data_IF_211905018293
#
_entry.id   IF_211905018293
#
_cell.length_a   1.000
_cell.length_b   1.000
_cell.length_c   1.000
_cell.angle_alpha   90.00
_cell.angle_beta   90.00
_cell.angle_gamma   90.00
#
_symmetry.space_group_name_H-M   'P 1'
#
loop_
_entity.id
_entity.type
_entity.pdbx_description
1 polymer ?
#
# COMPACT_ATOMS: atom_id res chain seq x y z
N UNK A 1 9.69 8.08 10.56
CA UNK A 1 9.00 7.23 9.74
C UNK A 1 9.68 8.44 8.82
N UNK A 2 10.79 7.96 7.76
CA UNK A 2 10.87 8.29 6.10
C UNK A 2 10.31 8.14 4.87
N UNK A 3 10.07 9.01 3.96
CA UNK A 3 9.75 8.74 2.78
C UNK A 3 11.23 8.19 1.38
N UNK A 4 10.53 6.98 0.95
CA UNK A 4 11.80 6.43 0.10
C UNK A 4 11.19 6.09 -0.93
N UNK A 5 11.62 6.53 -2.48
CA UNK A 5 11.52 5.85 -3.45
C UNK A 5 12.90 5.15 -4.16
N UNK A 6 12.35 3.71 -4.36
CA UNK A 6 13.01 2.81 -5.32
C UNK A 6 12.85 2.50 -6.54
N UNK A 7 13.91 1.86 -7.53
CA UNK A 7 13.85 1.01 -8.68
C UNK A 7 14.81 -0.04 -8.67
N UNK A 8 14.28 -1.19 -8.08
CA UNK A 8 15.28 -2.42 -8.25
C UNK A 8 14.80 -3.76 -8.82
N UNK A 9 15.75 -4.70 -8.72
CA UNK A 9 15.09 -6.48 -9.49
C UNK A 9 14.68 -6.91 -8.13
N UNK A 10 13.63 -7.27 -8.06
CA UNK A 10 13.25 -8.93 -7.19
C UNK A 10 12.81 -9.62 -8.06
N UNK A 11 13.58 -10.36 -8.54
CA UNK A 11 13.28 -12.07 -9.75
C UNK A 11 12.71 -12.76 -8.91
N UNK A 12 12.83 -12.98 -7.34
CA UNK A 12 12.43 -14.07 -6.33
C UNK A 12 10.82 -14.18 -6.64
N UNK A 13 10.64 -12.54 -6.47
CA UNK A 13 9.12 -12.96 -6.41
C UNK A 13 7.76 -11.72 -6.96
N UNK A 14 8.64 -10.61 -7.58
CA UNK A 14 7.70 -9.66 -7.98
C UNK A 14 6.73 -10.02 -9.41
N UNK A 15 7.09 -10.87 -9.94
CA UNK A 15 6.72 -11.72 -11.52
C UNK A 15 6.01 -13.17 -11.71
N UNK A 16 4.53 -13.23 -11.30
CA UNK A 16 3.92 -14.55 -11.37
C UNK A 16 4.66 -15.61 -10.40
N UNK A 17 5.04 -14.68 -9.08
CA UNK A 17 5.70 -15.38 -7.61
C UNK A 17 7.05 -16.01 -8.06
N UNK A 18 7.92 -15.01 -8.42
CA UNK A 18 9.37 -14.62 -9.09
C UNK A 18 9.58 -16.32 -10.41
N UNK A 19 8.50 -16.52 -11.33
CA UNK A 19 8.58 -17.10 -12.40
C UNK A 19 9.33 -16.77 -13.70
N UNK A 20 8.53 -16.03 -14.04
CA UNK A 20 9.08 -15.04 -14.86
C UNK A 20 10.43 -13.96 -14.10
N UNK A 21 11.50 -14.13 -14.97
CA UNK A 21 12.74 -13.49 -14.45
C UNK A 21 12.83 -12.10 -15.11
N UNK A 22 13.78 -11.29 -14.75
CA UNK A 22 14.26 -9.73 -15.44
C UNK A 22 14.98 -9.95 -17.08
N UNK A 23 14.39 -9.69 -18.01
CA UNK A 23 15.08 -9.79 -19.21
C UNK A 23 15.80 -8.35 -19.29
N UNK A 24 17.39 -8.63 -18.90
CA UNK A 24 18.08 -7.66 -18.87
C UNK A 24 18.71 -7.21 -20.50
N UNK A 25 18.75 -7.52 -21.25
CA UNK A 25 18.37 -7.20 -23.17
C UNK A 25 17.33 -6.19 -23.23
N UNK A 26 16.05 -5.62 -22.21
CA UNK A 26 15.53 -4.63 -22.49
C UNK A 26 15.71 -3.28 -21.21
N UNK A 27 17.01 -3.52 -20.76
CA UNK A 27 17.44 -2.09 -20.47
C UNK A 27 17.82 -1.39 -21.46
N UNK A 28 17.71 0.74 -20.59
CA UNK A 28 17.28 0.49 -19.10
C UNK A 28 15.73 0.97 -18.56
N UNK A 29 16.09 -0.40 -17.28
CA UNK A 29 14.20 0.59 -16.83
C UNK A 29 14.46 1.47 -16.10
N UNK A 30 13.60 2.32 -16.61
CA UNK A 30 13.01 3.55 -16.12
C UNK A 30 11.86 4.07 -15.43
N UNK A 31 11.84 4.96 -14.30
CA UNK A 31 10.60 5.08 -13.60
C UNK A 31 11.22 6.61 -13.31
N UNK A 32 9.78 7.46 -13.80
CA UNK A 32 9.76 8.35 -13.32
C UNK A 32 8.95 9.16 -12.72
N UNK A 33 9.36 9.91 -11.67
CA UNK A 33 8.67 10.70 -10.46
C UNK A 33 8.07 12.25 -10.69
N UNK A 34 7.14 12.56 -10.23
CA UNK A 34 6.80 13.83 -9.81
C UNK A 34 5.76 14.25 -9.43
N UNK A 35 5.76 15.44 -8.78
CA UNK A 35 4.86 16.09 -8.15
C UNK A 35 4.92 15.62 -6.70
N UNK A 36 5.87 15.80 -5.90
CA UNK A 36 6.26 14.96 -4.53
C UNK A 36 5.54 16.43 -3.77
N UNK A 37 4.42 15.87 -3.05
CA UNK A 37 4.05 16.60 -2.00
C UNK A 37 3.72 15.81 -0.50
N UNK A 38 4.62 16.54 0.45
CA UNK A 38 4.86 16.55 1.55
C UNK A 38 4.18 17.06 2.72
N UNK A 39 2.90 16.09 3.05
CA UNK A 39 2.41 17.55 4.06
C UNK A 39 2.12 16.38 5.37
N UNK A 40 3.05 16.95 6.29
CA UNK A 40 3.24 16.20 7.58
C UNK A 40 3.90 16.44 8.56
N UNK A 41 4.06 15.85 10.03
CA UNK A 41 4.20 16.20 11.17
C UNK A 41 6.37 15.75 11.36
N UNK A 42 6.88 16.49 11.39
CA UNK A 42 8.34 16.23 11.34
C UNK A 42 8.29 16.28 13.04
N UNK A 43 9.53 15.03 13.32
CA UNK A 43 9.75 14.96 14.79
C UNK A 43 10.58 15.94 15.12
N UNK A 44 10.64 16.26 16.04
CA UNK A 44 11.66 17.24 16.97
C UNK A 44 11.85 18.50 16.70
N UNK A 45 10.84 19.28 16.37
CA UNK A 45 10.41 21.08 16.84
C UNK A 45 9.83 20.97 18.54
N UNK A 46 10.45 21.39 18.95
CA UNK A 46 10.21 21.63 20.54
C UNK A 46 8.55 22.11 20.48
N UNK A 47 8.00 21.91 20.84
CA UNK A 47 6.15 22.47 20.88
C UNK A 47 5.38 22.22 20.18
N UNK A 48 4.01 22.17 20.13
CA UNK A 48 3.07 22.31 19.49
C UNK A 48 2.70 20.98 18.80
N UNK A 49 1.51 20.18 19.77
CA UNK A 49 0.50 19.66 18.83
C UNK A 49 0.63 19.19 17.25
N UNK A 50 1.26 18.41 16.55
CA UNK A 50 0.85 18.80 14.84
C UNK A 50 -0.59 19.25 14.62
N UNK A 51 -0.88 20.36 13.93
CA UNK A 51 -2.04 21.04 14.06
C UNK A 51 -2.65 19.94 13.03
N UNK A 52 -3.33 18.90 13.20
CA UNK A 52 -4.30 17.83 12.80
C UNK A 52 -5.41 18.70 12.44
N UNK A 53 -5.92 19.22 11.23
CA UNK A 53 -7.43 19.49 11.00
C UNK A 53 -8.08 18.81 11.28
N UNK A 54 -9.28 18.56 12.12
CA UNK A 54 -10.02 17.47 12.22
C UNK A 54 -10.83 16.99 11.14
N UNK A 55 -9.84 16.17 10.54
CA UNK A 55 -10.27 15.35 9.69
C UNK A 55 -11.22 14.20 9.77
N UNK A 56 -12.59 14.26 9.21
CA UNK A 56 -13.19 13.05 9.25
C UNK A 56 -12.42 11.65 9.27
N UNK A 57 -12.55 10.91 10.23
CA UNK A 57 -11.49 9.57 10.65
C UNK A 57 -11.76 8.53 9.81
N UNK A 58 -12.81 8.87 8.86
CA UNK A 58 -13.44 8.13 7.80
C UNK A 58 -14.00 8.43 6.55
N UNK A 59 -13.64 7.41 5.54
CA UNK A 59 -13.96 8.03 4.22
C UNK A 59 -15.34 8.34 4.16
N UNK A 60 -16.02 8.66 2.65
CA UNK A 60 -17.05 9.68 3.15
C UNK A 60 -17.49 8.21 1.94
N UNK A 61 -19.64 8.27 2.24
CA UNK A 61 -19.75 7.35 1.28
C UNK A 61 -19.83 7.28 0.03
N UNK A 62 -18.96 7.93 -0.87
CA UNK A 62 -18.43 7.78 -2.29
C UNK A 62 -16.95 7.09 -2.13
N UNK A 63 -16.49 7.86 -1.27
CA UNK A 63 -14.76 6.91 -0.92
C UNK A 63 -14.98 5.56 -0.87
N UNK A 64 -16.05 5.28 0.02
CA UNK A 64 -15.49 3.73 0.41
C UNK A 64 -16.78 2.94 -0.69
N UNK A 65 -17.47 3.30 -1.71
CA UNK A 65 -18.31 2.90 -2.60
C UNK A 65 -16.97 2.72 -4.14
N UNK A 66 -16.47 3.05 -4.00
CA UNK A 66 -15.05 3.36 -4.61
C UNK A 66 -14.14 2.39 -4.82
N UNK A 67 -13.81 2.36 -3.34
CA UNK A 67 -12.80 1.15 -2.24
C UNK A 67 -13.37 -0.20 -2.85
N UNK A 68 -14.61 -0.76 -2.75
CA UNK A 68 -15.31 -1.73 -2.80
C UNK A 68 -15.62 -2.07 -4.02
N UNK A 69 -15.35 -1.30 -5.40
CA UNK A 69 -15.44 -1.01 -6.45
C UNK A 69 -13.92 -2.16 -6.44
N UNK A 70 -13.09 -1.05 -6.70
CA UNK A 70 -11.31 -1.24 -6.98
C UNK A 70 -11.19 -2.73 -6.20
N UNK A 71 -11.49 -3.34 -4.64
CA UNK A 71 -11.51 -4.36 -4.03
C UNK A 71 -12.69 -5.48 -4.79
N UNK A 72 -13.71 -5.38 -5.39
CA UNK A 72 -14.32 -6.50 -5.88
C UNK A 72 -13.79 -6.65 -7.46
N UNK A 73 -13.41 -5.76 -8.69
CA UNK A 73 -12.79 -6.08 -9.13
C UNK A 73 -11.16 -5.64 -10.41
N UNK A 74 -10.41 -5.67 -8.87
CA UNK A 74 -9.12 -4.95 -9.33
C UNK A 74 -8.00 -6.43 -8.58
N UNK A 75 -8.89 -6.74 -7.31
CA UNK A 75 -7.81 -7.57 -5.92
C UNK A 75 -7.42 -8.75 -6.31
N UNK A 76 -6.30 -8.88 -7.05
CA UNK A 76 -6.01 -10.53 -7.46
C UNK A 76 -5.26 -11.11 -5.59
N UNK A 77 -5.03 -10.38 -4.49
CA UNK A 77 -4.55 -10.98 -3.49
C UNK A 77 -4.74 -10.14 -1.95
N UNK A 78 -5.90 -11.09 -1.45
CA UNK A 78 -6.01 -10.50 0.24
C UNK A 78 -5.41 -11.93 0.91
N UNK A 79 -4.47 -10.68 1.99
CA UNK A 79 -4.57 -11.70 3.20
C UNK A 79 -5.06 -12.11 3.78
N UNK A 80 -6.12 -11.38 4.46
CA UNK A 80 -7.22 -11.70 4.97
C UNK A 80 -8.04 -12.68 4.67
N UNK A 81 -7.96 -12.94 3.57
CA UNK A 81 -8.62 -14.20 3.08
C UNK A 81 -7.93 -15.41 2.79
N UNK A 82 -6.51 -15.39 2.88
CA UNK A 82 -5.48 -16.31 2.57
C UNK A 82 -5.51 -17.24 4.02
N UNK A 83 -6.27 -18.23 3.97
CA UNK A 83 -6.71 -19.33 4.71
C UNK A 83 -5.31 -20.19 4.78
N UNK A 84 -4.81 -20.57 3.53
CA UNK A 84 -3.78 -21.11 3.27
C UNK A 84 -2.74 -20.82 4.03
N UNK A 85 -2.25 -19.25 3.90
CA UNK A 85 -1.14 -18.77 4.30
C UNK A 85 -1.20 -18.63 6.20
N UNK A 86 -2.57 -18.59 6.38
CA UNK A 86 -3.06 -18.16 7.65
C UNK A 86 -4.25 -19.39 7.89
N UNK A 87 -3.66 -20.79 8.49
CA UNK A 87 -4.68 -21.93 9.05
C UNK A 87 -5.18 -21.86 10.12
N UNK A 88 -4.66 -21.36 10.92
CA UNK A 88 -5.11 -20.94 12.53
C UNK A 88 -5.93 -19.86 12.37
N UNK A 89 -6.59 -19.05 11.87
CA UNK A 89 -7.24 -17.88 11.71
C UNK A 89 -6.22 -16.18 11.47
N UNK A 90 -7.25 -15.94 10.76
CA UNK A 90 -6.45 -14.44 9.84
C UNK A 90 -6.09 -13.77 11.39
N UNK A 91 -5.18 -12.50 11.06
CA UNK A 91 -5.33 -11.58 12.43
C UNK A 91 -6.64 -10.38 12.38
N UNK A 92 -6.37 -9.94 13.78
CA UNK A 92 -7.53 -9.38 14.59
C UNK A 92 -7.72 -8.15 13.75
N UNK A 93 -7.17 -7.51 13.30
CA UNK A 93 -7.41 -6.56 11.71
C UNK A 93 -8.54 -6.82 11.00
N UNK A 94 -8.52 -8.16 10.65
CA UNK A 94 -9.32 -8.34 9.50
C UNK A 94 -10.77 -8.72 9.90
N UNK A 95 -10.85 -8.54 10.81
CA UNK A 95 -12.18 -8.70 11.72
C UNK A 95 -13.11 -7.50 11.67
N UNK A 96 -12.68 -6.64 11.70
CA UNK A 96 -12.86 -5.27 11.43
C UNK A 96 -13.98 -4.86 10.19
N UNK A 97 -15.01 -4.36 10.01
CA UNK A 97 -15.78 -3.80 8.68
C UNK A 97 -15.65 -3.07 8.02
N UNK A 98 -14.03 -2.91 7.99
CA UNK A 98 -13.42 -2.24 6.59
C UNK A 98 -12.53 -3.49 5.79
N UNK A 99 -12.81 -4.16 6.19
CA UNK A 99 -11.92 -5.51 5.11
C UNK A 99 -12.81 -6.82 4.81
#
# INVERSE_FOLDING_TARGET
MRVQCSLWNADDWATQGGRVKTDWTKAPFVAYYRNFKIDGCPVGTSGGSCGFQSQTQELDAKGRNRMRWVQQKHMIYNYCADVRRFPQGTSAECKRPRF
#
